data_IF_396351761705
#
_entry.id   IF_396351761705
#
_cell.length_a   1.000
_cell.length_b   1.000
_cell.length_c   1.000
_cell.angle_alpha   90.00
_cell.angle_beta   90.00
_cell.angle_gamma   90.00
#
_symmetry.space_group_name_H-M   'P 1'
#
loop_
_entity.id
_entity.type
_entity.pdbx_description
1 polymer ?
#
# COMPACT_ATOMS: atom_id res chain seq x y z
N UNK A 1 37.46 -9.21 22.48
CA UNK A 1 37.59 -10.17 23.57
C UNK A 1 36.59 -10.67 23.68
N UNK A 2 36.59 -12.02 23.85
CA UNK A 2 35.25 -12.84 24.56
C UNK A 2 34.68 -12.90 25.25
N UNK A 3 33.56 -12.40 26.18
CA UNK A 3 32.88 -12.22 27.45
C UNK A 3 34.10 -13.18 28.14
N UNK A 4 34.02 -14.31 28.12
CA UNK A 4 34.43 -15.62 29.01
C UNK A 4 36.38 -15.01 29.00
N UNK A 5 36.70 -14.19 28.31
CA UNK A 5 37.93 -13.93 28.45
C UNK A 5 38.11 -12.46 29.66
N UNK A 6 37.39 -11.83 29.63
CA UNK A 6 37.26 -9.88 30.09
C UNK A 6 36.88 -10.84 31.79
N UNK A 7 36.79 -12.05 31.79
CA UNK A 7 35.52 -12.24 33.49
C UNK A 7 37.04 -13.44 33.77
N UNK A 8 37.71 -14.14 33.15
CA UNK A 8 38.47 -14.78 33.45
C UNK A 8 39.97 -13.51 33.66
N UNK A 9 40.50 -12.44 33.61
CA UNK A 9 41.08 -11.62 33.49
C UNK A 9 40.96 -10.91 34.26
N UNK A 10 39.76 -10.40 34.95
CA UNK A 10 39.14 -9.63 36.24
C UNK A 10 39.74 -10.75 37.40
N UNK A 11 39.13 -11.81 37.23
CA UNK A 11 39.61 -13.18 38.58
C UNK A 11 40.95 -12.93 38.65
N UNK A 12 41.92 -13.04 37.57
CA UNK A 12 43.48 -13.04 37.27
C UNK A 12 43.92 -11.60 37.68
N UNK A 13 43.68 -10.58 37.83
CA UNK A 13 43.54 -9.36 38.01
C UNK A 13 43.45 -9.05 39.60
N UNK A 14 42.41 -9.52 40.30
CA UNK A 14 42.23 -9.66 41.58
C UNK A 14 43.34 -10.72 42.27
N UNK A 15 43.58 -11.82 41.93
CA UNK A 15 44.24 -12.50 42.80
C UNK A 15 46.10 -11.72 42.55
N UNK A 16 46.26 -11.39 41.36
CA UNK A 16 47.32 -10.68 41.82
C UNK A 16 47.48 -9.46 42.31
N UNK A 17 46.65 -9.11 42.40
CA UNK A 17 46.54 -7.72 43.67
C UNK A 17 46.35 -8.25 45.30
N UNK A 18 45.76 -9.24 45.48
CA UNK A 18 45.94 -10.07 46.97
C UNK A 18 46.95 -10.52 46.96
N UNK A 19 47.49 -11.03 46.10
CA UNK A 19 49.25 -11.24 46.20
C UNK A 19 50.13 -10.69 46.75
N UNK A 20 50.15 -9.24 46.04
CA UNK A 20 50.90 -8.04 46.00
C UNK A 20 50.77 -7.39 47.13
N UNK A 21 49.60 -7.61 47.54
CA UNK A 21 49.27 -6.78 48.99
C UNK A 21 49.57 -7.63 50.54
N UNK A 22 49.57 -8.97 50.11
CA UNK A 22 50.35 -10.34 51.53
C UNK A 22 51.37 -10.00 50.86
N UNK A 23 51.98 -9.90 49.92
CA UNK A 23 53.65 -9.96 50.24
C UNK A 23 54.02 -8.34 50.18
N UNK A 24 53.52 -7.52 50.30
CA UNK A 24 53.35 -6.36 50.95
C UNK A 24 53.96 -5.42 52.52
N UNK A 25 52.36 -6.81 52.77
CA UNK A 25 52.47 -7.16 54.15
C UNK A 25 53.40 -7.36 54.86
N UNK A 26 54.37 -8.49 54.18
CA UNK A 26 55.38 -9.49 54.76
C UNK A 26 56.57 -8.56 54.94
N UNK A 27 56.66 -7.77 53.57
CA UNK A 27 58.11 -7.16 53.90
C UNK A 27 57.65 -5.83 55.12
N UNK A 28 56.58 -5.53 55.55
CA UNK A 28 56.65 -4.28 56.45
C UNK A 28 56.80 -5.02 57.88
N UNK A 29 56.60 -6.65 57.68
CA UNK A 29 56.59 -7.27 59.04
C UNK A 29 55.39 -7.07 59.77
N UNK A 30 53.89 -6.96 59.09
CA UNK A 30 53.15 -6.49 60.10
C UNK A 30 52.39 -8.08 59.98
N UNK A 31 52.59 -8.66 59.64
CA UNK A 31 51.87 -10.14 59.34
C UNK A 31 53.15 -11.43 59.18
N UNK A 32 52.89 -12.87 59.90
CA UNK A 32 54.12 -13.41 60.45
C UNK A 32 53.55 -14.56 58.97
N UNK A 33 54.83 -15.27 58.83
CA UNK A 33 54.33 -16.13 57.84
C UNK A 33 53.93 -17.41 57.73
N UNK A 34 53.81 -17.54 58.82
CA UNK A 34 52.48 -18.92 58.88
C UNK A 34 51.21 -18.53 58.53
N UNK A 35 50.72 -16.79 59.06
CA UNK A 35 49.30 -16.44 59.27
C UNK A 35 49.21 -15.70 57.00
N UNK A 36 50.47 -15.61 56.78
CA UNK A 36 50.57 -15.29 55.34
C UNK A 36 50.14 -16.42 54.38
N UNK A 37 50.50 -17.63 54.56
CA UNK A 37 50.19 -18.79 53.77
C UNK A 37 48.64 -18.92 54.40
N UNK A 38 48.26 -19.08 55.17
CA UNK A 38 46.60 -19.50 55.31
C UNK A 38 45.60 -18.29 54.73
N UNK A 39 45.96 -16.61 54.42
CA UNK A 39 45.38 -15.87 54.26
C UNK A 39 45.55 -15.68 52.52
N UNK A 40 47.25 -16.18 51.71
CA UNK A 40 47.40 -16.77 50.57
C UNK A 40 46.45 -18.03 49.93
N UNK A 41 46.26 -18.53 50.53
CA UNK A 41 45.26 -20.14 50.21
C UNK A 41 43.83 -19.95 50.44
N UNK A 42 43.18 -18.79 51.35
CA UNK A 42 41.83 -18.60 52.08
C UNK A 42 41.56 -17.34 50.58
N UNK A 43 42.32 -16.42 50.11
CA UNK A 43 42.22 -15.87 49.10
C UNK A 43 42.43 -16.38 47.70
N UNK A 44 43.19 -17.49 47.74
CA UNK A 44 42.74 -18.36 45.72
C UNK A 44 41.65 -19.06 46.17
N UNK A 45 41.40 -19.89 47.18
CA UNK A 45 40.15 -20.69 47.29
C UNK A 45 38.68 -19.57 46.99
N UNK A 46 38.46 -18.28 47.17
CA UNK A 46 38.07 -17.66 47.15
C UNK A 46 37.40 -16.67 45.59
N UNK A 47 38.69 -16.96 45.50
CA UNK A 47 38.63 -16.53 43.95
C UNK A 47 38.21 -17.12 42.99
N UNK A 48 38.98 -18.64 43.30
CA UNK A 48 38.30 -19.55 42.20
C UNK A 48 36.61 -20.10 42.43
N UNK A 49 36.17 -19.90 43.79
CA UNK A 49 34.95 -20.11 44.04
C UNK A 49 34.54 -18.86 43.58
N UNK A 50 34.73 -17.46 43.20
CA UNK A 50 33.84 -16.50 43.19
C UNK A 50 33.80 -16.60 41.34
N UNK A 51 35.03 -17.50 40.98
CA UNK A 51 35.58 -17.30 39.51
C UNK A 51 34.28 -18.32 38.99
N UNK A 52 34.24 -19.60 39.11
CA UNK A 52 33.01 -20.36 39.27
C UNK A 52 31.85 -20.08 39.22
N UNK A 53 31.26 -19.09 40.50
CA UNK A 53 30.30 -18.91 40.59
C UNK A 53 29.88 -17.80 39.21
N UNK A 54 30.66 -17.06 39.43
CA UNK A 54 30.76 -15.71 37.78
C UNK A 54 30.53 -16.96 36.36
N UNK A 55 30.73 -18.22 36.60
CA UNK A 55 31.34 -18.84 34.96
C UNK A 55 29.59 -19.46 35.06
N UNK A 56 29.04 -19.85 35.91
CA UNK A 56 27.90 -20.56 36.07
C UNK A 56 26.66 -19.60 35.74
N UNK A 57 26.67 -18.28 36.58
CA UNK A 57 25.99 -16.97 36.44
C UNK A 57 25.68 -16.69 34.45
N UNK A 58 26.89 -16.30 34.01
CA UNK A 58 27.46 -15.97 32.73
C UNK A 58 26.92 -16.74 31.25
N UNK A 59 27.07 -18.17 31.87
CA UNK A 59 26.89 -18.85 31.11
C UNK A 59 25.17 -18.98 30.38
N UNK A 60 24.11 -18.88 31.24
CA UNK A 60 23.23 -19.03 30.17
C UNK A 60 22.98 -17.40 29.80
N UNK A 61 23.26 -16.29 30.13
CA UNK A 61 23.38 -15.23 29.43
C UNK A 61 23.77 -15.60 28.07
N UNK A 62 25.15 -15.36 28.00
CA UNK A 62 25.90 -15.70 26.52
C UNK A 62 25.32 -16.58 25.52
N UNK A 63 24.66 -17.78 26.22
CA UNK A 63 23.80 -18.80 25.17
C UNK A 63 22.52 -18.17 24.61
N UNK A 64 21.95 -17.18 25.77
CA UNK A 64 20.78 -16.68 24.54
C UNK A 64 21.32 -15.34 23.78
N UNK A 65 22.20 -14.67 24.05
CA UNK A 65 22.83 -14.10 23.28
C UNK A 65 23.33 -14.12 21.59
N UNK A 66 24.03 -15.55 22.08
CA UNK A 66 24.24 -16.42 20.65
C UNK A 66 23.23 -16.70 19.69
N UNK A 67 22.09 -17.24 20.46
CA UNK A 67 20.93 -18.03 20.13
C UNK A 67 20.06 -16.42 19.41
N UNK A 68 20.12 -15.31 19.90
CA UNK A 68 19.52 -14.13 19.57
C UNK A 68 20.25 -13.48 18.03
N UNK A 69 21.75 -13.97 18.24
CA UNK A 69 22.48 -13.51 17.44
C UNK A 69 21.92 -14.36 15.95
N UNK A 70 21.91 -15.82 16.60
CA UNK A 70 21.60 -16.33 14.66
C UNK A 70 20.08 -16.51 14.81
N UNK A 71 19.17 -16.12 15.48
CA UNK A 71 17.98 -15.54 15.03
C UNK A 71 17.46 -14.30 14.03
N UNK A 72 18.41 -13.79 14.50
CA UNK A 72 18.42 -11.93 13.69
C UNK A 72 19.43 -12.38 12.53
N UNK A 73 19.84 -13.51 12.05
CA UNK A 73 20.66 -13.42 10.71
C UNK A 73 19.43 -14.25 10.18
N UNK A 74 18.59 -14.89 10.12
CA UNK A 74 18.14 -15.78 9.43
C UNK A 74 16.41 -14.43 9.13
N UNK A 75 16.53 -13.59 10.07
CA UNK A 75 15.70 -12.22 9.19
C UNK A 75 16.04 -11.64 7.82
N UNK A 76 17.85 -12.12 7.62
CA UNK A 76 18.41 -11.28 6.65
C UNK A 76 17.83 -12.46 5.08
N UNK A 77 17.76 -14.34 5.43
CA UNK A 77 17.44 -14.81 4.89
C UNK A 77 15.92 -14.82 4.39
N UNK A 78 14.77 -13.29 4.92
CA UNK A 78 13.71 -12.95 4.82
C UNK A 78 12.64 -14.29 5.67
N UNK A 79 13.49 -15.01 7.15
CA UNK A 79 12.63 -15.87 7.79
C UNK A 79 12.21 -14.78 8.91
N UNK A 80 11.09 -14.50 8.63
CA UNK A 80 10.51 -13.77 9.78
C UNK A 80 9.55 -13.99 10.72
N UNK A 81 10.31 -15.37 11.37
CA UNK A 81 9.63 -15.84 12.70
C UNK A 81 9.85 -15.27 13.84
N UNK A 82 9.38 -15.18 14.71
CA UNK A 82 9.90 -14.13 16.28
C UNK A 82 11.03 -15.09 16.70
N UNK A 83 11.84 -14.24 17.12
CA UNK A 83 12.50 -14.81 18.79
C UNK A 83 12.27 -15.22 19.18
N UNK A 84 12.36 -16.53 20.22
CA UNK A 84 11.84 -17.02 21.14
C UNK A 84 12.23 -16.21 22.33
N UNK A 85 11.20 -15.88 23.25
CA UNK A 85 11.33 -14.89 24.50
C UNK A 85 12.47 -15.02 25.62
N UNK A 86 13.25 -14.29 25.65
CA UNK A 86 14.49 -14.98 26.78
C UNK A 86 13.64 -14.30 28.20
N UNK A 87 13.04 -15.24 29.31
CA UNK A 87 12.52 -14.71 30.83
C UNK A 87 13.43 -14.04 31.67
N UNK A 88 14.84 -14.30 31.75
CA UNK A 88 16.08 -13.53 32.07
C UNK A 88 16.80 -13.60 31.57
N UNK A 89 18.22 -12.28 31.97
CA UNK A 89 17.81 -11.12 32.93
C UNK A 89 17.07 -10.41 32.49
N UNK A 90 16.19 -9.48 32.92
CA UNK A 90 15.42 -8.45 32.15
C UNK A 90 15.44 -7.59 31.04
N UNK A 91 16.84 -7.44 30.93
CA UNK A 91 17.30 -6.67 30.07
C UNK A 91 17.25 -7.32 28.65
N UNK A 92 17.78 -8.81 28.31
CA UNK A 92 17.51 -9.60 27.28
C UNK A 92 16.08 -10.12 27.02
N UNK A 93 15.38 -9.59 27.77
CA UNK A 93 13.44 -9.61 27.99
C UNK A 93 12.95 -8.67 26.98
N UNK A 94 13.73 -7.51 27.81
CA UNK A 94 13.08 -6.59 26.92
C UNK A 94 14.06 -5.96 25.27
N UNK A 95 15.21 -6.13 25.24
CA UNK A 95 15.55 -6.89 23.71
C UNK A 95 15.08 -7.38 22.92
N UNK A 96 14.85 -8.71 23.64
CA UNK A 96 13.91 -9.61 22.68
C UNK A 96 12.59 -8.86 22.24
N UNK A 97 11.73 -8.26 22.72
CA UNK A 97 10.29 -8.24 22.77
C UNK A 97 10.76 -7.02 21.59
N UNK A 98 11.48 -6.20 21.78
CA UNK A 98 11.54 -5.07 20.74
C UNK A 98 12.28 -5.69 19.40
N UNK A 99 13.30 -6.64 19.07
CA UNK A 99 13.45 -7.36 18.15
C UNK A 99 12.12 -7.69 17.40
N UNK A 100 11.36 -8.64 18.33
CA UNK A 100 9.97 -9.23 17.65
C UNK A 100 9.15 -7.75 17.34
N UNK A 101 8.82 -6.73 17.60
CA UNK A 101 8.20 -5.70 17.23
C UNK A 101 8.93 -5.02 15.98
N UNK A 102 10.19 -5.01 16.00
CA UNK A 102 10.86 -4.86 14.35
C UNK A 102 10.78 -5.89 13.49
N UNK A 103 10.60 -7.04 13.62
CA UNK A 103 10.99 -7.94 12.84
C UNK A 103 9.05 -8.16 12.30
N UNK A 104 8.42 -7.74 13.44
CA UNK A 104 6.79 -7.89 13.05
C UNK A 104 6.94 -6.81 11.93
N UNK A 105 7.02 -5.71 11.94
CA UNK A 105 7.23 -4.34 11.09
C UNK A 105 8.10 -4.40 9.72
N UNK A 106 9.20 -5.25 9.80
CA UNK A 106 9.74 -5.52 8.79
C UNK A 106 9.14 -6.56 7.79
N UNK A 107 8.14 -7.66 8.23
CA UNK A 107 7.51 -8.60 7.79
C UNK A 107 6.14 -7.83 7.19
N UNK A 108 5.70 -6.85 7.33
CA UNK A 108 4.30 -6.16 6.89
C UNK A 108 4.87 -5.52 5.74
N UNK A 109 6.22 -4.64 6.04
CA UNK A 109 6.89 -3.80 5.19
C UNK A 109 7.09 -4.61 3.75
N UNK A 110 7.85 -5.71 4.33
CA UNK A 110 8.04 -6.28 3.54
C UNK A 110 7.41 -7.02 2.05
N UNK A 111 5.42 -7.74 2.81
CA UNK A 111 4.52 -8.46 2.55
C UNK A 111 3.95 -7.35 1.40
N UNK A 112 4.00 -5.46 2.12
CA UNK A 112 3.04 -4.56 1.63
C UNK A 112 4.36 -4.38 0.22
N UNK A 113 5.46 -4.62 0.43
CA UNK A 113 6.40 -4.49 -0.95
C UNK A 113 6.28 -5.86 -1.81
N UNK A 114 6.09 -6.96 -1.38
CA UNK A 114 5.48 -7.84 -2.09
C UNK A 114 4.43 -7.86 -2.80
N UNK A 115 3.73 -7.57 -2.22
CA UNK A 115 1.62 -7.20 -3.32
C UNK A 115 1.89 -6.26 -3.90
N UNK A 116 2.81 -5.06 -3.90
CA UNK A 116 3.22 -3.61 -4.98
C UNK A 116 3.87 -4.38 -5.80
N UNK A 117 4.97 -5.23 -5.73
CA UNK A 117 5.47 -5.82 -6.93
C UNK A 117 4.67 -6.45 -7.83
N UNK A 118 3.73 -7.44 -6.95
CA UNK A 118 3.05 -8.26 -7.74
C UNK A 118 1.92 -7.56 -8.52
N UNK A 119 1.71 -6.19 -7.84
CA UNK A 119 -0.04 -5.82 -8.37
C UNK A 119 0.80 -5.20 -9.73
N UNK A 120 1.93 -4.56 -9.92
CA UNK A 120 2.85 -4.01 -10.54
C UNK A 120 3.10 -5.12 -12.01
N UNK A 121 3.21 -6.17 -11.60
CA UNK A 121 3.40 -7.19 -12.75
C UNK A 121 2.33 -7.89 -13.72
N UNK A 122 1.21 -7.39 -12.70
CA UNK A 122 -0.28 -8.32 -13.34
C UNK A 122 -0.53 -6.80 -14.12
N UNK A 123 -0.09 -5.60 -13.47
CA UNK A 123 -0.83 -4.18 -14.19
C UNK A 123 -0.32 -4.71 -16.00
N UNK A 124 1.42 -4.62 -15.89
CA UNK A 124 2.41 -4.45 -16.96
C UNK A 124 1.44 -5.70 -17.97
N UNK A 125 1.33 -6.88 -17.50
CA UNK A 125 0.76 -7.92 -18.51
C UNK A 125 -0.80 -7.84 -18.94
N UNK A 126 -1.50 -6.96 -17.92
CA UNK A 126 -2.74 -7.13 -18.60
C UNK A 126 -2.97 -5.68 -19.34
N UNK A 127 -2.23 -4.81 -19.33
CA UNK A 127 -2.14 -3.80 -20.39
C UNK A 127 -1.08 -3.91 -21.44
N UNK A 128 -0.30 -4.89 -21.64
CA UNK A 128 0.00 -5.70 -22.95
C UNK A 128 -0.81 -6.13 -23.70
N UNK A 129 -2.01 -6.89 -22.97
CA UNK A 129 -2.68 -7.88 -23.61
C UNK A 129 -3.87 -6.79 -24.28
N UNK A 130 -4.19 -5.49 -23.45
CA UNK A 130 -5.14 -4.15 -23.42
C UNK A 130 -4.78 -3.29 -24.62
N UNK A 131 -3.76 -3.13 -24.84
CA UNK A 131 -2.71 -2.68 -26.16
C UNK A 131 -2.28 -3.39 -27.26
N UNK A 132 -2.55 -4.83 -27.35
CA UNK A 132 -2.12 -5.54 -28.01
C UNK A 132 -3.42 -6.00 -28.95
N UNK A 133 -4.21 -5.55 -28.32
CA UNK A 133 -5.72 -6.15 -29.01
C UNK A 133 -6.19 -4.89 -30.52
N UNK A 134 -6.08 -3.88 -29.95
CA UNK A 134 -6.12 -2.69 -30.90
C UNK A 134 -5.43 -2.68 -31.91
N UNK A 135 -4.33 -3.14 -31.48
CA UNK A 135 -3.24 -3.11 -32.62
C UNK A 135 -2.67 -4.09 -33.40
N UNK A 136 -3.02 -5.37 -33.34
CA UNK A 136 -3.49 -6.46 -34.17
C UNK A 136 -4.77 -6.21 -35.00
N UNK A 137 -5.97 -5.40 -34.80
CA UNK A 137 -6.99 -4.59 -35.28
C UNK A 137 -6.70 -3.55 -36.23
N UNK A 138 -5.82 -2.81 -35.59
CA UNK A 138 -5.26 -2.08 -36.74
C UNK A 138 -4.52 -2.64 -37.90
N UNK A 139 -3.91 -3.41 -37.36
CA UNK A 139 -3.21 -3.80 -38.35
C UNK A 139 -3.58 -4.64 -39.64
N UNK A 140 -4.84 -5.81 -39.27
CA UNK A 140 -5.07 -6.31 -39.93
C UNK A 140 -6.54 -5.25 -40.86
N UNK A 141 -6.59 -4.02 -40.70
CA UNK A 141 -7.39 -3.38 -41.22
C UNK A 141 -6.65 -2.68 -41.84
N UNK A 142 -5.26 -2.17 -41.71
CA UNK A 142 -4.34 -1.68 -42.73
C UNK A 142 -3.95 -2.77 -44.18
N UNK A 143 -3.82 -3.83 -43.79
CA UNK A 143 -3.74 -5.13 -44.19
C UNK A 143 -4.63 -5.02 -45.49
N UNK A 144 -5.88 -5.23 -44.84
CA UNK A 144 -7.36 -5.05 -45.70
C UNK A 144 -7.34 -4.28 -46.46
N UNK A 145 -6.55 -2.60 -46.25
CA UNK A 145 -6.50 -1.62 -47.57
C UNK A 145 -5.54 -1.64 -48.10
N UNK A 146 -4.01 -2.38 -48.05
CA UNK A 146 -3.09 -2.72 -48.68
C UNK A 146 -3.60 -4.13 -50.11
N UNK A 147 -4.45 -4.44 -49.95
CA UNK A 147 -4.74 -5.81 -50.20
C UNK A 147 -6.48 -5.27 -51.25
N UNK A 148 -6.20 -4.10 -51.48
CA UNK A 148 -7.46 -3.81 -51.84
C UNK A 148 -8.91 -4.77 -51.70
N UNK A 149 -9.04 -5.31 -50.72
CA UNK A 149 -10.06 -6.23 -50.27
C UNK A 149 -11.43 -5.48 -49.60
N UNK A 150 -11.28 -3.76 -49.27
CA UNK A 150 -11.97 -3.12 -49.28
C UNK A 150 -13.25 -2.49 -50.54
N UNK A 151 -14.47 -2.70 -50.88
CA UNK A 151 -15.42 -1.98 -51.86
C UNK A 151 -15.45 -0.43 -51.25
N UNK A 152 -15.33 0.64 -51.73
CA UNK A 152 -15.84 2.07 -52.02
C UNK A 152 -17.18 2.46 -50.60
N UNK A 153 -17.54 1.85 -50.59
CA UNK A 153 -18.66 1.81 -49.59
C UNK A 153 -18.47 1.41 -47.68
N UNK A 154 -17.50 0.55 -47.96
CA UNK A 154 -16.67 0.33 -46.70
C UNK A 154 -15.63 0.87 -46.61
N UNK A 155 -15.23 1.66 -47.12
CA UNK A 155 -14.18 2.59 -47.05
C UNK A 155 -14.34 3.36 -45.37
N UNK A 156 -15.33 4.12 -45.50
CA UNK A 156 -15.77 4.91 -44.41
C UNK A 156 -15.94 4.38 -42.84
N UNK A 157 -16.83 2.98 -42.84
CA UNK A 157 -16.51 2.46 -41.95
C UNK A 157 -15.32 1.58 -41.29
N UNK A 158 -14.52 1.67 -42.28
CA UNK A 158 -13.24 1.20 -41.98
C UNK A 158 -12.32 2.21 -41.34
N UNK A 159 -12.14 3.60 -42.01
CA UNK A 159 -11.61 4.45 -41.50
C UNK A 159 -12.26 5.05 -39.82
N UNK A 160 -13.60 5.01 -39.46
CA UNK A 160 -14.20 5.02 -38.50
C UNK A 160 -13.69 3.82 -37.22
N UNK A 161 -13.67 2.68 -37.36
CA UNK A 161 -13.20 1.88 -36.82
C UNK A 161 -11.64 2.06 -36.54
N UNK A 162 -10.92 2.91 -37.51
CA UNK A 162 -9.29 3.03 -36.77
C UNK A 162 -9.08 3.85 -36.22
N UNK A 163 -9.84 4.89 -36.52
CA UNK A 163 -9.95 6.43 -35.50
C UNK A 163 -10.73 5.72 -33.87
N UNK A 164 -11.71 4.80 -33.48
CA UNK A 164 -12.28 4.37 -32.53
C UNK A 164 -10.84 3.20 -31.42
N UNK A 165 -9.74 2.77 -32.78
CA UNK A 165 -9.04 1.86 -32.10
C UNK A 165 -7.55 3.16 -32.01
N UNK A 166 -7.44 3.94 -32.06
CA UNK A 166 -6.64 4.61 -31.98
C UNK A 166 -7.09 5.68 -31.03
N UNK A 167 -8.28 6.10 -30.71
CA UNK A 167 -8.58 6.79 -29.59
C UNK A 167 -8.78 6.08 -28.56
N UNK A 168 -9.23 4.69 -28.31
CA UNK A 168 -9.03 3.40 -27.33
C UNK A 168 -7.60 3.43 -26.53
N UNK A 169 -6.57 3.29 -27.84
CA UNK A 169 -5.26 3.26 -27.61
C UNK A 169 -4.69 4.83 -27.02
N UNK A 170 -5.00 5.73 -26.79
CA UNK A 170 -5.04 7.32 -26.40
C UNK A 170 -5.29 7.21 -24.44
N UNK A 171 -6.52 6.30 -24.53
CA UNK A 171 -6.98 6.47 -23.69
C UNK A 171 -6.24 5.32 -22.51
N UNK A 172 -6.17 4.76 -22.95
CA UNK A 172 -5.19 3.75 -22.59
C UNK A 172 -3.48 4.28 -21.88
N UNK A 173 -2.84 4.74 -22.56
CA UNK A 173 -1.77 5.37 -22.76
C UNK A 173 -1.86 6.45 -21.45
N UNK A 174 -3.03 7.76 -21.15
CA UNK A 174 -3.10 7.99 -20.59
C UNK A 174 -3.41 7.88 -19.25
N UNK A 175 -4.44 6.94 -18.77
CA UNK A 175 -4.38 5.81 -17.85
C UNK A 175 -3.25 5.18 -17.47
N UNK A 176 -2.42 4.82 -18.37
CA UNK A 176 -0.88 4.31 -17.59
C UNK A 176 -0.01 5.37 -17.30
N UNK A 177 -0.01 6.54 -17.64
CA UNK A 177 0.96 7.76 -17.40
C UNK A 177 0.01 8.27 -16.00
N UNK A 178 -0.72 8.44 -16.04
CA UNK A 178 -1.78 8.39 -14.46
C UNK A 178 -1.74 7.35 -13.74
N UNK A 179 -1.26 6.39 -13.44
CA UNK A 179 -0.79 5.55 -12.71
C UNK A 179 0.75 5.85 -12.01
N UNK A 180 1.25 5.69 -13.49
CA UNK A 180 2.52 5.63 -13.00
C UNK A 180 2.67 7.17 -12.28
N UNK A 181 2.35 8.35 -12.38
CA UNK A 181 1.97 9.55 -11.82
C UNK A 181 1.89 9.33 -10.04
N UNK A 182 0.43 8.71 -10.03
CA UNK A 182 0.06 8.44 -8.86
C UNK A 182 1.11 7.75 -8.01
N UNK A 183 1.65 6.62 -8.47
CA UNK A 183 2.78 5.66 -7.97
C UNK A 183 4.13 6.97 -7.30
N UNK A 184 4.58 7.80 -8.29
CA UNK A 184 5.68 8.78 -7.95
C UNK A 184 5.03 9.40 -6.87
N UNK A 185 3.92 10.10 -6.89
CA UNK A 185 3.30 11.13 -6.01
C UNK A 185 3.10 10.28 -4.47
N UNK A 186 2.69 9.05 -4.06
CA UNK A 186 2.24 8.44 -3.25
C UNK A 186 3.94 8.21 -2.76
N UNK A 187 4.74 8.13 -3.44
CA UNK A 187 6.08 8.06 -2.60
C UNK A 187 7.05 9.21 -2.27
N UNK A 188 6.23 10.09 -2.91
CA UNK A 188 6.99 11.73 -2.61
C UNK A 188 5.51 12.25 -2.04
N UNK A 189 6.16 12.45 -0.21
CA UNK A 189 4.93 13.29 0.39
C UNK A 189 4.47 14.68 -0.29
N UNK A 190 2.96 14.18 -0.01
CA UNK A 190 1.97 14.81 -0.53
C UNK A 190 1.79 15.86 -1.77
N UNK A 191 1.32 15.24 -3.07
CA UNK A 191 1.23 15.94 -3.89
C UNK A 191 0.38 17.56 -3.50
N UNK A 192 0.92 18.42 -3.41
CA UNK A 192 0.17 19.87 -2.99
C UNK A 192 -1.06 19.83 -3.59
N UNK A 193 -2.24 19.36 -2.98
CA UNK A 193 -3.59 19.59 -2.81
C UNK A 193 -4.21 21.02 -3.10
N UNK A 194 -4.60 21.34 -4.65
CA UNK A 194 -4.87 23.13 -4.88
C UNK A 194 -5.90 23.12 -4.68
N UNK A 195 -6.32 23.03 -2.97
CA UNK A 195 -7.58 23.57 -2.33
C UNK A 195 -7.88 25.00 -2.74
N UNK A 196 -9.18 25.23 -3.48
CA UNK A 196 -9.81 26.63 -4.08
C UNK A 196 -11.48 26.43 -3.86
N UNK A 197 -11.57 27.58 -3.78
CA UNK A 197 -13.35 27.67 -3.67
C UNK A 197 -14.09 27.27 -4.87
N UNK A 198 -14.63 26.60 -4.97
CA UNK A 198 -15.31 26.39 -5.97
C UNK A 198 -16.75 26.71 -6.06
N UNK A 199 -17.52 27.38 -7.15
CA UNK A 199 -19.23 27.48 -7.14
C UNK A 199 -19.62 25.87 -7.43
N UNK A 200 -20.30 25.40 -7.34
CA UNK A 200 -20.80 24.20 -7.69
C UNK A 200 -21.39 24.63 -8.96
N UNK A 201 -22.19 25.74 -9.05
CA UNK A 201 -23.14 25.71 -10.65
C UNK A 201 -22.16 25.70 -11.82
N UNK A 202 -21.39 26.97 -11.14
CA UNK A 202 -20.42 26.74 -12.45
C UNK A 202 -19.66 25.33 -12.60
N UNK A 203 -19.17 24.29 -11.81
CA UNK A 203 -18.40 23.39 -11.77
C UNK A 203 -19.29 21.90 -11.95
N UNK A 204 -20.29 22.37 -12.19
CA UNK A 204 -21.59 21.40 -12.51
C UNK A 204 -21.51 21.24 -14.22
N UNK A 205 -22.29 23.03 -14.24
CA UNK A 205 -22.26 23.08 -15.89
C UNK A 205 -21.11 22.77 -16.82
N UNK A 206 -19.47 23.05 -16.29
CA UNK A 206 -18.46 22.29 -17.18
C UNK A 206 -18.32 20.44 -17.02
N UNK A 207 -18.90 19.76 -15.38
CA UNK A 207 -18.64 18.50 -15.19
C UNK A 207 -19.97 17.67 -16.71
N UNK A 208 -21.21 18.77 -16.42
CA UNK A 208 -22.43 18.14 -17.27
C UNK A 208 -22.00 18.20 -18.92
N UNK A 209 -21.27 19.55 -19.20
CA UNK A 209 -20.89 19.71 -20.82
C UNK A 209 -20.06 18.29 -20.82
N UNK A 210 -18.95 17.79 -20.39
CA UNK A 210 -18.12 16.64 -20.29
C UNK A 210 -18.62 15.13 -20.47
N UNK A 211 -19.75 14.87 -19.75
CA UNK A 211 -20.32 13.86 -19.85
C UNK A 211 -21.79 14.00 -20.46
N UNK A 212 -22.11 15.10 -21.33
CA UNK A 212 -23.59 15.07 -22.18
C UNK A 212 -23.18 14.39 -23.68
N UNK A 213 -22.30 14.23 -24.17
CA UNK A 213 -21.85 13.14 -25.56
C UNK A 213 -22.25 11.72 -25.23
N UNK A 214 -21.70 10.94 -23.97
CA UNK A 214 -21.79 9.65 -23.84
C UNK A 214 -23.43 9.60 -23.72
N UNK A 215 -23.90 10.29 -22.55
CA UNK A 215 -25.06 10.26 -22.50
C UNK A 215 -26.50 10.52 -23.73
N UNK A 216 -25.63 11.05 -24.45
CA UNK A 216 -26.84 11.09 -25.88
C UNK A 216 -26.24 10.73 -26.76
N UNK A 217 -25.26 9.55 -26.82
CA UNK A 217 -25.12 8.44 -27.79
C UNK A 217 -25.98 7.27 -27.22
N UNK A 218 -26.55 6.93 -26.19
CA UNK A 218 -27.46 6.03 -25.56
C UNK A 218 -28.62 6.19 -25.33
N UNK A 219 -29.25 8.04 -25.47
CA UNK A 219 -30.43 8.35 -25.61
C UNK A 219 -30.82 8.46 -23.88
N UNK A 220 -29.43 8.85 -23.00
CA UNK A 220 -29.91 8.61 -21.54
C UNK A 220 -30.56 10.02 -20.84
N UNK A 221 -30.87 10.30 -20.03
CA UNK A 221 -31.64 11.06 -19.17
C UNK A 221 -30.98 11.17 -17.82
N UNK A 222 -29.59 12.61 -17.80
CA UNK A 222 -28.94 12.71 -16.60
C UNK A 222 -29.87 13.95 -16.05
N UNK A 223 -30.55 13.27 -14.93
CA UNK A 223 -31.29 14.22 -14.11
C UNK A 223 -30.11 14.92 -12.71
N UNK A 224 -29.88 16.10 -12.47
CA UNK A 224 -29.03 16.90 -11.65
C UNK A 224 -29.89 17.34 -10.02
N UNK A 225 -29.67 17.26 -8.98
CA UNK A 225 -30.27 17.58 -7.93
C UNK A 225 -29.37 18.06 -7.08
N UNK A 226 -29.17 19.71 -6.72
CA UNK A 226 -28.13 20.35 -6.04
C UNK A 226 -29.12 20.64 -4.36
N UNK A 227 -28.94 20.55 -3.49
CA UNK A 227 -29.53 21.07 -2.27
C UNK A 227 -28.91 22.39 -2.40
N UNK A 228 -30.13 22.97 -2.04
CA UNK A 228 -30.09 24.99 -2.55
C UNK A 228 -29.61 25.48 -0.79
N UNK A 229 -28.98 24.91 -0.08
CA UNK A 229 -27.89 25.71 0.80
C UNK A 229 -26.62 25.22 -0.22
N UNK A 230 -26.37 24.79 -0.86
CA UNK A 230 -25.01 24.48 -1.43
C UNK A 230 -24.30 25.21 -2.39
N UNK A 231 -23.54 26.34 -1.80
CA UNK A 231 -23.00 27.54 -2.99
C UNK A 231 -21.46 26.78 -3.41
N UNK A 232 -21.19 26.52 -2.62
CA UNK A 232 -19.44 26.53 -3.02
C UNK A 232 -19.03 25.36 -1.77
N UNK A 233 -17.62 24.39 -2.61
CA UNK A 233 -17.02 24.22 -1.85
C UNK A 233 -15.47 24.25 -1.80
N UNK A 234 -14.60 24.16 -0.56
CA UNK A 234 -13.55 24.21 -0.51
C UNK A 234 -13.06 22.69 -1.36
N UNK A 235 -12.51 22.33 -2.02
CA UNK A 235 -11.25 21.09 -2.87
C UNK A 235 -10.48 21.06 -3.96
N UNK A 236 -10.26 20.62 -4.31
CA UNK A 236 -9.10 20.50 -5.81
C UNK A 236 -10.03 19.89 -6.66
N UNK A 237 -10.50 21.43 -7.75
CA UNK A 237 -11.06 21.06 -8.60
C UNK A 237 -11.36 19.92 -9.60
N UNK A 238 -9.48 19.89 -10.10
CA UNK A 238 -9.11 18.93 -10.94
C UNK A 238 -9.52 17.43 -10.73
N UNK A 239 -8.98 17.32 -9.15
CA UNK A 239 -9.49 15.57 -8.83
C UNK A 239 -10.76 15.68 -8.26
N UNK A 240 -11.90 16.38 -8.15
CA UNK A 240 -12.89 16.46 -7.75
C UNK A 240 -13.91 15.90 -9.02
N UNK A 241 -13.62 16.93 -9.98
CA UNK A 241 -13.81 16.79 -11.65
C UNK A 241 -13.65 14.89 -12.40
N UNK A 242 -12.44 14.47 -11.94
CA UNK A 242 -12.19 13.82 -12.41
C UNK A 242 -12.59 12.51 -11.42
N UNK A 243 -13.22 12.15 -10.38
CA UNK A 243 -14.03 11.32 -9.98
C UNK A 243 -15.23 11.72 -10.35
N UNK A 244 -15.76 12.37 -10.45
CA UNK A 244 -17.62 12.67 -10.70
C UNK A 244 -17.39 11.82 -12.05
N UNK A 245 -16.51 12.51 -12.74
CA UNK A 245 -16.56 12.17 -14.80
C UNK A 245 -16.57 10.50 -14.26
N UNK A 246 -15.28 9.97 -13.83
CA UNK A 246 -15.29 8.43 -14.04
C UNK A 246 -16.77 7.77 -13.66
N UNK A 247 -17.15 8.21 -12.20
CA UNK A 247 -17.89 7.73 -11.73
C UNK A 247 -19.35 8.07 -12.70
N UNK A 248 -19.55 8.87 -13.32
CA UNK A 248 -20.72 9.37 -14.20
C UNK A 248 -20.75 8.33 -15.43
N UNK A 249 -19.06 8.47 -16.17
CA UNK A 249 -18.73 7.57 -17.16
C UNK A 249 -19.57 6.11 -17.09
N UNK A 250 -18.57 5.36 -15.52
CA UNK A 250 -19.22 3.90 -15.41
C UNK A 250 -20.76 3.84 -15.73
N UNK A 251 -21.26 4.51 -14.85
CA UNK A 251 -22.80 4.98 -14.73
C UNK A 251 -23.40 4.60 -15.95
N UNK A 252 -22.89 5.63 -16.92
CA UNK A 252 -23.73 5.68 -18.49
C UNK A 252 -22.89 4.33 -18.74
N UNK A 253 -22.07 4.23 -18.87
CA UNK A 253 -21.20 3.13 -19.56
C UNK A 253 -22.17 1.69 -19.54
N UNK A 254 -22.60 1.21 -17.76
CA UNK A 254 -23.11 -0.19 -17.47
C UNK A 254 -24.60 0.21 -17.47
N UNK A 255 -24.91 1.35 -17.71
CA UNK A 255 -26.80 1.22 -17.69
C UNK A 255 -27.08 0.98 -19.30
N UNK A 256 -28.80 0.50 -19.61
CA UNK A 256 -28.49 0.26 -21.31
C UNK A 256 -29.34 1.94 -21.81
N UNK A 257 -29.69 1.67 -22.96
CA UNK A 257 -30.09 2.58 -23.59
C UNK A 257 -31.35 3.35 -22.93
N UNK A 258 -31.85 4.95 -22.94
CA UNK A 258 -32.80 5.38 -22.26
C UNK A 258 -33.01 5.16 -21.22
N UNK A 259 -32.17 4.80 -20.16
CA UNK A 259 -31.87 4.76 -18.58
C UNK A 259 -31.81 6.22 -18.40
N UNK A 260 -32.21 5.92 -16.94
CA UNK A 260 -32.05 7.70 -16.04
C UNK A 260 -30.49 7.11 -15.50
N UNK A 261 -29.80 8.24 -15.31
CA UNK A 261 -28.88 8.30 -14.30
C UNK A 261 -29.20 9.34 -13.60
N UNK A 262 -28.60 9.51 -12.33
CA UNK A 262 -28.95 10.62 -11.29
C UNK A 262 -27.75 11.40 -10.50
N UNK A 263 -27.54 12.31 -10.46
CA UNK A 263 -26.33 13.17 -9.64
C UNK A 263 -26.92 13.78 -8.39
N UNK A 264 -27.16 13.22 -7.54
CA UNK A 264 -28.27 14.39 -6.39
C UNK A 264 -26.80 14.71 -5.18
N UNK A 265 -26.68 16.26 -5.07
CA UNK A 265 -25.40 16.33 -4.44
C UNK A 265 -25.99 17.23 -2.79
N UNK A 266 -25.96 16.55 -1.74
CA UNK A 266 -26.02 16.97 -0.23
C UNK A 266 -25.32 17.24 0.64
N UNK A 267 -25.66 18.20 1.89
CA UNK A 267 -25.18 18.03 2.60
C UNK A 267 -24.78 16.83 3.35
N UNK A 268 -24.38 16.08 4.24
CA UNK A 268 -24.36 14.88 5.31
C UNK A 268 -23.11 15.41 6.39
N UNK A 269 -23.75 14.93 7.20
CA UNK A 269 -23.04 15.80 8.76
C UNK A 269 -22.23 17.00 8.73
N UNK A 270 -20.96 17.02 8.38
CA UNK A 270 -19.58 18.22 8.74
C UNK A 270 -19.16 18.19 6.83
N UNK A 271 -19.48 17.60 6.22
CA UNK A 271 -19.38 16.93 5.02
C UNK A 271 -20.45 17.34 3.83
N UNK A 272 -19.96 17.09 2.42
CA UNK A 272 -21.12 16.94 1.21
C UNK A 272 -21.04 15.45 0.54
N UNK A 273 -21.95 15.21 0.48
CA UNK A 273 -21.91 14.01 -0.40
C UNK A 273 -22.86 13.85 -2.04
N UNK A 274 -22.21 13.51 -2.56
CA UNK A 274 -22.32 13.17 -4.01
C UNK A 274 -22.82 11.98 -4.62
N UNK A 275 -24.04 11.91 -4.74
CA UNK A 275 -24.43 10.42 -4.93
C UNK A 275 -25.00 10.38 -6.19
N UNK A 276 -24.40 9.33 -7.19
CA UNK A 276 -24.45 8.89 -8.71
C UNK A 276 -25.18 7.74 -8.45
N UNK A 277 -26.17 7.51 -9.11
CA UNK A 277 -27.56 6.69 -9.09
C UNK A 277 -27.85 5.84 -10.93
N UNK A 278 -27.13 4.97 -10.95
CA UNK A 278 -27.80 4.34 -12.28
C UNK A 278 -28.49 3.25 -11.76
N UNK A 279 -29.25 2.77 -13.05
CA UNK A 279 -30.00 1.52 -13.55
C UNK A 279 -29.37 0.95 -14.46
N UNK A 280 -28.73 0.24 -14.11
CA UNK A 280 -27.32 -0.71 -14.64
C UNK A 280 -27.37 -2.20 -14.31
N UNK A 281 -26.45 -2.77 -15.14
CA UNK A 281 -26.37 -4.40 -14.46
C UNK A 281 -26.42 -4.60 -12.75
N UNK A 282 -25.86 -3.68 -11.96
CA UNK A 282 -25.29 -3.81 -10.38
C UNK A 282 -24.13 -4.78 -10.33
N UNK A 283 -23.85 -4.63 -9.74
CA UNK A 283 -22.50 -5.53 -9.23
C UNK A 283 -23.15 -6.49 -8.32
N UNK A 284 -22.29 -7.90 -8.38
CA UNK A 284 -22.87 -9.01 -7.38
C UNK A 284 -21.92 -9.04 -6.54
N UNK A 285 -22.55 -9.08 -5.28
CA UNK A 285 -22.00 -8.73 -3.92
C UNK A 285 -20.92 -9.17 -3.22
N UNK A 286 -20.20 -10.48 -4.07
CA UNK A 286 -19.14 -11.15 -4.07
C UNK A 286 -17.78 -10.23 -4.84
N UNK A 287 -18.49 -9.29 -5.55
CA UNK A 287 -17.84 -8.60 -6.25
C UNK A 287 -16.93 -7.03 -5.48
N UNK A 288 -18.30 -6.83 -4.87
CA UNK A 288 -18.13 -5.04 -4.36
C UNK A 288 -16.85 -5.07 -3.68
N UNK A 289 -16.46 -6.26 -2.90
CA UNK A 289 -15.41 -5.70 -2.02
C UNK A 289 -13.80 -5.26 -2.68
N UNK A 290 -14.24 -5.98 -3.72
CA UNK A 290 -12.77 -5.82 -4.87
C UNK A 290 -13.22 -4.80 -5.93
N UNK A 291 -14.09 -4.45 -6.31
CA UNK A 291 -14.51 -3.22 -7.67
C UNK A 291 -13.27 -2.03 -7.25
N UNK A 292 -12.99 -1.74 -6.21
CA UNK A 292 -12.03 -0.72 -5.88
C UNK A 292 -10.49 -1.18 -5.61
N UNK A 293 -10.22 -2.48 -6.18
CA UNK A 293 -8.83 -3.00 -6.35
C UNK A 293 -8.04 -2.50 -7.86
N UNK A 294 -7.36 -2.41 -7.87
CA UNK A 294 -6.12 -2.33 -8.82
C UNK A 294 -6.80 -2.89 -10.14
N UNK A 295 -6.61 -2.79 -11.26
CA UNK A 295 -7.32 -3.73 -12.71
C UNK A 295 -8.71 -4.92 -12.31
N UNK A 296 -9.29 -4.67 -11.21
CA UNK A 296 -10.23 -5.70 -10.68
C UNK A 296 -11.85 -5.38 -11.94
N UNK A 297 -11.77 -5.90 -12.45
CA UNK A 297 -13.38 -6.20 -13.39
C UNK A 297 -14.04 -7.38 -13.21
N UNK A 298 -15.42 -6.96 -12.49
CA UNK A 298 -16.17 -7.87 -12.78
C UNK A 298 -16.53 -9.14 -14.33
N UNK A 299 -16.42 -10.23 -13.90
CA UNK A 299 -16.12 -11.15 -14.91
C UNK A 299 -17.25 -11.00 -16.37
N UNK A 300 -18.82 -10.30 -15.85
CA UNK A 300 -19.67 -10.17 -16.78
C UNK A 300 -19.37 -8.87 -17.63
N UNK A 301 -17.99 -7.77 -17.08
CA UNK A 301 -18.02 -6.85 -17.85
C UNK A 301 -16.58 -7.11 -18.54
N UNK A 302 -17.00 -8.36 -18.50
CA UNK A 302 -14.91 -8.83 -19.49
C UNK A 302 -15.48 -8.53 -21.33
N UNK A 303 -17.08 -8.53 -21.44
CA UNK A 303 -17.28 -8.37 -22.89
C UNK A 303 -16.48 -7.54 -23.33
N UNK A 304 -15.79 -7.52 -24.86
CA UNK A 304 -14.78 -7.00 -25.56
C UNK A 304 -15.48 -5.68 -25.41
N UNK A 305 -16.72 -5.19 -25.84
CA UNK A 305 -17.03 -3.96 -26.49
C UNK A 305 -16.88 -2.91 -25.34
N UNK A 306 -17.32 -3.39 -24.00
CA UNK A 306 -17.42 -2.66 -22.69
C UNK A 306 -16.09 -2.67 -22.51
N UNK A 307 -14.89 -1.95 -23.00
CA UNK A 307 -13.41 -1.72 -22.48
C UNK A 307 -13.34 -0.97 -21.76
N UNK A 308 -12.24 -1.36 -20.42
CA UNK A 308 -11.51 -0.05 -19.60
C UNK A 308 -10.29 -1.38 -18.81
N UNK A 309 -9.82 -0.58 -18.39
CA UNK A 309 -8.54 -1.22 -17.48
C UNK A 309 -8.49 -1.47 -16.58
N UNK A 310 -9.61 -1.19 -15.59
CA UNK A 310 -9.82 -1.90 -14.31
C UNK A 310 -9.15 -0.55 -13.69
N UNK A 311 -8.73 0.45 -14.23
CA UNK A 311 -8.02 1.70 -13.01
C UNK A 311 -8.98 2.98 -12.03
N UNK A 312 -10.03 2.88 -13.24
CA UNK A 312 -10.97 3.97 -13.01
C UNK A 312 -11.52 4.22 -11.59
N UNK A 313 -12.08 3.01 -10.87
CA UNK A 313 -12.87 3.18 -9.50
C UNK A 313 -11.41 3.14 -8.76
N UNK A 314 -10.73 2.64 -9.02
CA UNK A 314 -9.14 2.46 -7.75
C UNK A 314 -8.61 3.83 -7.77
N UNK A 315 -8.62 4.65 -9.15
CA UNK A 315 -7.86 5.79 -9.13
C UNK A 315 -9.15 7.05 -8.66
N UNK A 316 -10.08 6.67 -8.62
CA UNK A 316 -11.40 8.00 -7.62
C UNK A 316 -11.38 7.69 -6.49
N UNK A 317 -10.75 6.12 -5.77
CA UNK A 317 -11.38 6.34 -4.09
C UNK A 317 -9.64 6.65 -3.82
N UNK A 318 -8.92 6.83 -4.64
CA UNK A 318 -7.14 7.10 -3.70
C UNK A 318 -7.02 8.71 -4.66
N UNK A 319 -8.11 9.44 -5.16
CA UNK A 319 -8.38 10.65 -5.53
C UNK A 319 -8.92 11.33 -4.60
N UNK A 320 -10.34 10.27 -3.94
CA UNK A 320 -11.25 11.34 -2.86
C UNK A 320 -10.61 10.81 -1.53
N UNK A 321 -9.75 9.62 -1.03
CA UNK A 321 -8.66 10.06 0.18
C UNK A 321 -7.49 10.64 0.09
N UNK A 322 -6.83 11.11 -1.23
CA UNK A 322 -6.18 12.19 -1.37
C UNK A 322 -6.86 13.45 -0.64
N UNK A 323 -8.33 14.39 -0.65
CA UNK A 323 -9.16 15.20 -0.47
C UNK A 323 -9.52 15.16 0.77
N UNK A 324 -9.32 13.87 1.50
CA UNK A 324 -9.45 13.69 2.83
C UNK A 324 -11.25 13.33 3.24
N UNK A 325 -11.75 12.37 1.89
CA UNK A 325 -12.99 11.97 2.13
C UNK A 325 -13.40 10.07 1.57
N UNK A 326 -13.81 9.90 1.13
CA UNK A 326 -14.56 8.00 0.56
C UNK A 326 -15.30 8.06 -0.06
N UNK A 327 -15.24 6.66 -0.81
CA UNK A 327 -16.42 6.14 -1.79
C UNK A 327 -16.81 5.07 -1.47
N UNK A 328 -18.05 5.05 -1.41
CA UNK A 328 -19.08 4.15 -0.83
C UNK A 328 -19.74 3.60 -1.85
N UNK A 329 -20.16 2.43 -1.80
CA UNK A 329 -21.07 1.75 -2.98
C UNK A 329 -22.10 0.85 -2.46
N UNK A 330 -23.74 0.89 -2.88
CA UNK A 330 -24.08 0.13 -2.64
C UNK A 330 -24.54 -0.56 -4.18
N UNK A 331 -25.29 -1.84 -4.18
CA UNK A 331 -25.46 -2.35 -5.52
C UNK A 331 -26.40 -3.60 -5.64
N UNK A 332 -27.25 -4.03 -6.21
CA UNK A 332 -27.77 -5.01 -6.16
C UNK A 332 -28.11 -5.54 -8.23
N UNK A 333 -27.71 -6.45 -8.15
CA UNK A 333 -27.69 -7.49 -9.78
C UNK A 333 -28.83 -6.76 -10.83
N UNK A 334 -28.92 -6.36 -12.03
CA UNK A 334 -29.94 -6.24 -12.07
C UNK A 334 -30.83 -4.98 -11.66
N UNK A 335 -30.65 -4.39 -10.97
CA UNK A 335 -31.37 -2.84 -9.81
C UNK A 335 -30.59 -1.60 -10.62
N UNK A 336 -28.74 -1.77 -10.54
CA UNK A 336 -28.25 -0.64 -10.80
C UNK A 336 -27.36 -0.46 -9.73
N UNK A 337 -26.38 0.40 -9.29
CA UNK A 337 -25.63 0.90 -8.43
C UNK A 337 -25.59 2.02 -8.07
N UNK A 338 -25.52 2.32 -6.67
CA UNK A 338 -25.17 3.86 -6.08
C UNK A 338 -24.10 4.28 -5.16
N UNK A 339 -23.33 4.78 -6.42
CA UNK A 339 -22.10 5.27 -5.86
C UNK A 339 -22.47 6.68 -4.72
N UNK A 340 -21.81 6.69 -3.67
CA UNK A 340 -21.40 7.76 -2.86
C UNK A 340 -20.16 8.38 -2.20
N UNK A 341 -19.43 9.51 -3.25
CA UNK A 341 -18.76 10.35 -2.67
C UNK A 341 -18.85 11.30 -1.67
N UNK A 342 -18.13 10.87 -0.69
CA UNK A 342 -18.38 11.82 0.62
C UNK A 342 -17.18 12.94 0.75
N UNK A 343 -17.36 14.05 1.15
CA UNK A 343 -15.55 15.01 1.41
C UNK A 343 -16.21 15.64 2.07
N UNK A 344 -15.01 16.29 2.60
CA UNK A 344 -15.19 17.20 4.01
C UNK A 344 -15.17 18.83 3.27
N UNK A 345 -16.13 19.43 4.34
CA UNK A 345 -16.75 20.62 3.79
C UNK A 345 -15.45 21.96 4.45
#
# INVERSE_FOLDING_TARGET
>A
MKLRSLVFLAFLTSTLCALLLVWWGLQQMLVSPNVAYIIIWMALGANLLGALVGFCLLQPSVKSLQQLSRDVRRVADQDFQPVQTIKSPAELASLTANINLMIQDLNQSFQALSQSEQDKTRLMASLGHDIKTPLTALQHQVEALEDQMVSEDEMQALWQAMAHQIDRLKTLTQQLMEVGLMEKQANQQASQIQVQTLQLDDFLIHLLTSIQPHCQQKKQELEVKLAPELETIQTDGDKLSRILLNLLENASKYSPEQSRIQLHIQKEGQGMAFHIIDQGMGIPAQDLPHIFDRLYRVEQSRNRETGGAGLGLYISQTLAQQLGGQIEVTSQVNQGSHFSLWLPL
#
